data_IF_941038308479
#
_entry.id   IF_941038308479
#
_cell.length_a   1.000
_cell.length_b   1.000
_cell.length_c   1.000
_cell.angle_alpha   90.00
_cell.angle_beta   90.00
_cell.angle_gamma   90.00
#
_symmetry.space_group_name_H-M   'P 1'
#
loop_
_entity.id
_entity.type
_entity.pdbx_description
1 polymer ?
#
# COMPACT_ATOMS: atom_id res chain seq x y z
N UNK A 1 28.13 -0.74 -37.07
CA UNK A 1 27.63 -2.44 -36.13
C UNK A 1 27.61 -1.80 -34.93
N UNK A 2 25.63 -1.32 -35.05
CA UNK A 2 25.23 -1.07 -33.65
C UNK A 2 24.37 -2.16 -32.95
N UNK A 3 25.40 -2.32 -31.97
CA UNK A 3 24.89 -3.61 -30.53
C UNK A 3 23.76 -3.21 -29.95
N UNK A 4 22.15 -3.57 -30.11
CA UNK A 4 21.17 -3.24 -29.75
C UNK A 4 21.35 -3.88 -28.52
N UNK A 5 21.29 -3.54 -27.33
CA UNK A 5 21.16 -3.97 -25.89
C UNK A 5 19.79 -4.36 -25.87
N UNK A 6 19.54 -5.99 -25.67
CA UNK A 6 17.74 -6.14 -25.70
C UNK A 6 17.68 -5.74 -23.74
N UNK A 7 16.95 -5.01 -23.44
CA UNK A 7 16.32 -5.20 -21.79
C UNK A 7 15.62 -6.17 -21.40
N UNK A 8 16.08 -7.32 -21.25
CA UNK A 8 14.83 -8.18 -20.25
C UNK A 8 14.24 -7.72 -19.72
N UNK A 9 12.83 -7.69 -20.21
CA UNK A 9 11.21 -7.38 -19.65
C UNK A 9 11.41 -8.45 -18.84
N UNK A 10 11.38 -8.35 -17.51
CA UNK A 10 10.90 -9.04 -16.33
C UNK A 10 9.42 -8.87 -16.14
N UNK A 11 9.01 -10.56 -16.71
CA UNK A 11 7.63 -10.35 -16.20
C UNK A 11 7.52 -11.15 -14.87
N UNK A 12 6.80 -10.17 -14.47
CA UNK A 12 6.15 -10.84 -12.73
C UNK A 12 5.41 -12.25 -13.67
N UNK A 13 5.48 -12.65 -12.57
CA UNK A 13 4.57 -14.12 -11.94
C UNK A 13 3.00 -14.16 -12.81
N UNK A 14 2.78 -14.05 -13.92
CA UNK A 14 1.02 -13.94 -14.26
C UNK A 14 0.56 -14.43 -12.76
N UNK A 15 0.26 -13.91 -11.83
CA UNK A 15 -0.74 -14.71 -10.74
C UNK A 15 -2.20 -15.20 -11.74
N UNK A 16 -1.70 -16.16 -11.78
CA UNK A 16 -2.65 -17.01 -12.99
C UNK A 16 -4.35 -16.84 -11.80
N UNK A 17 -5.33 -16.65 -12.91
CA UNK A 17 -6.17 -16.59 -12.69
C UNK A 17 -6.82 -18.12 -11.13
N UNK A 18 -6.65 -17.71 -10.31
CA UNK A 18 -6.57 -19.07 -9.59
C UNK A 18 -8.19 -18.48 -8.69
N UNK A 19 -9.23 -17.62 -9.62
CA UNK A 19 -10.75 -18.01 -9.24
C UNK A 19 -11.23 -19.42 -9.02
N UNK A 20 -10.58 -19.50 -7.69
CA UNK A 20 -11.01 -21.31 -7.60
C UNK A 20 -12.53 -20.99 -7.49
N UNK A 21 -13.29 -21.77 -8.16
CA UNK A 21 -14.50 -22.06 -8.30
C UNK A 21 -14.79 -23.02 -7.02
N UNK A 22 -15.73 -21.56 -6.27
CA UNK A 22 -16.14 -22.03 -4.98
C UNK A 22 -17.33 -23.15 -4.93
N UNK A 23 -16.39 -24.05 -5.09
CA UNK A 23 -17.85 -25.49 -5.46
C UNK A 23 -18.20 -25.12 -4.12
N UNK A 24 -19.82 -25.54 -3.82
CA UNK A 24 -20.89 -25.08 -2.93
C UNK A 24 -20.63 -26.17 -2.02
N UNK A 25 -20.67 -25.74 -0.52
CA UNK A 25 -20.62 -26.79 0.25
C UNK A 25 -21.76 -27.33 0.32
N UNK A 26 -22.00 -28.63 0.71
CA UNK A 26 -22.94 -29.25 0.93
C UNK A 26 -23.50 -29.08 2.42
N UNK A 27 -25.04 -28.18 2.41
CA UNK A 27 -26.20 -28.75 3.45
C UNK A 27 -25.67 -28.87 5.44
N UNK A 28 -25.21 -27.98 5.94
CA UNK A 28 -25.19 -28.38 7.45
C UNK A 28 -26.90 -28.23 7.69
N UNK A 29 -27.11 -29.84 7.85
CA UNK A 29 -28.53 -29.93 8.37
C UNK A 29 -28.75 -29.12 9.66
N UNK A 30 -29.60 -28.65 9.53
CA UNK A 30 -30.57 -27.27 11.24
C UNK A 30 -30.28 -28.57 11.85
N UNK A 31 -30.26 -29.27 13.50
CA UNK A 31 -31.37 -29.82 14.32
C UNK A 31 -32.26 -28.83 14.60
N UNK A 32 -33.39 -29.12 14.54
CA UNK A 32 -34.48 -28.56 14.99
C UNK A 32 -34.79 -28.65 17.04
N UNK A 33 -35.54 -28.01 17.03
CA UNK A 33 -36.35 -27.86 18.84
C UNK A 33 -37.02 -26.08 18.43
N UNK A 34 -38.46 -26.27 18.23
CA UNK A 34 -39.64 -26.30 18.86
C UNK A 34 -39.17 -25.62 20.46
N UNK A 35 -39.62 -25.29 21.10
CA UNK A 35 -41.06 -24.73 20.81
C UNK A 35 -41.63 -23.50 21.94
N UNK A 36 -42.42 -23.01 21.18
CA UNK A 36 -43.23 -21.62 22.20
C UNK A 36 -42.60 -20.70 22.79
N UNK A 37 -43.13 -19.37 22.04
CA UNK A 37 -44.28 -18.68 23.37
C UNK A 37 -45.10 -17.56 22.20
N UNK A 38 -46.18 -17.55 22.59
CA UNK A 38 -47.05 -16.80 21.89
C UNK A 38 -47.33 -15.13 22.83
N UNK A 39 -48.06 -14.39 22.07
CA UNK A 39 -48.93 -13.00 22.44
C UNK A 39 -47.71 -11.71 22.81
N UNK A 40 -47.86 -10.89 22.55
CA UNK A 40 -49.31 -10.16 22.62
C UNK A 40 -49.47 -8.90 21.89
N UNK A 41 -50.56 -8.58 20.61
CA UNK A 41 -50.63 -7.40 20.16
C UNK A 41 -50.13 -5.56 20.92
N UNK A 42 -49.62 -5.02 20.24
CA UNK A 42 -50.25 -3.25 20.89
C UNK A 42 -50.16 -2.49 19.39
N UNK A 43 -51.16 -2.29 18.40
CA UNK A 43 -51.46 -1.24 17.87
C UNK A 43 -50.20 0.08 17.95
N UNK A 44 -50.16 0.27 17.52
CA UNK A 44 -50.42 2.61 16.72
C UNK A 44 -49.60 2.65 15.62
N UNK A 45 -51.11 2.94 14.80
CA UNK A 45 -50.79 4.14 14.14
C UNK A 45 -49.75 5.43 13.76
N UNK A 46 -49.87 5.35 12.37
CA UNK A 46 -50.19 6.83 12.21
C UNK A 46 -49.08 7.75 12.53
N UNK A 47 -48.24 8.19 11.42
CA UNK A 47 -48.33 9.48 10.71
C UNK A 47 -46.94 9.11 9.09
N UNK A 48 -48.07 9.20 8.48
CA UNK A 48 -47.18 10.17 7.08
C UNK A 48 -46.84 11.39 6.85
N UNK A 49 -45.57 11.61 7.13
CA UNK A 49 -44.79 12.83 6.65
C UNK A 49 -43.83 12.83 5.86
N UNK A 50 -44.49 12.94 4.71
CA UNK A 50 -43.77 12.44 2.99
C UNK A 50 -42.85 13.73 3.10
N UNK A 51 -41.61 13.81 3.89
CA UNK A 51 -40.88 14.86 3.60
C UNK A 51 -39.91 14.18 2.16
N UNK A 52 -40.41 15.42 1.60
CA UNK A 52 -39.69 15.74 -0.03
C UNK A 52 -39.07 16.35 -0.44
N UNK A 53 -37.86 15.26 -0.21
CA UNK A 53 -36.27 15.98 -0.19
C UNK A 53 -36.33 16.84 -1.58
N UNK A 54 -35.79 17.57 -2.24
CA UNK A 54 -35.81 18.18 -3.05
C UNK A 54 -34.51 17.50 -3.90
N UNK A 55 -34.60 17.43 -5.21
CA UNK A 55 -33.46 16.85 -6.07
C UNK A 55 -32.81 17.69 -6.39
N UNK A 56 -30.83 16.92 -5.82
CA UNK A 56 -29.88 18.08 -6.19
C UNK A 56 -29.97 18.17 -7.83
N UNK A 57 -30.55 19.47 -8.00
CA UNK A 57 -30.27 20.32 -9.52
C UNK A 57 -28.62 20.49 -9.29
N UNK A 58 -27.61 19.32 -9.89
CA UNK A 58 -25.99 19.59 -10.07
C UNK A 58 -26.65 19.92 -12.02
N UNK A 59 -26.19 21.18 -12.08
CA UNK A 59 -26.31 21.94 -13.43
C UNK A 59 -24.59 21.61 -13.09
N UNK A 60 -24.24 21.49 -13.78
CA UNK A 60 -22.64 20.81 -14.47
C UNK A 60 -21.99 21.28 -15.51
N UNK A 61 -22.34 22.76 -15.47
CA UNK A 61 -21.61 23.31 -16.07
C UNK A 61 -20.00 23.16 -16.98
N UNK A 62 -20.23 22.59 -18.02
CA UNK A 62 -18.90 21.81 -18.15
C UNK A 62 -18.15 23.21 -19.00
N UNK A 63 -16.47 23.72 -18.58
CA UNK A 63 -15.82 24.59 -19.19
C UNK A 63 -15.36 23.82 -19.95
N UNK A 64 -15.39 24.63 -21.37
CA UNK A 64 -15.03 24.25 -22.34
C UNK A 64 -13.44 24.87 -22.60
N UNK A 65 -12.58 23.95 -22.04
CA UNK A 65 -11.14 24.51 -22.22
C UNK A 65 -10.89 24.07 -23.71
N UNK A 66 -10.74 25.22 -24.33
CA UNK A 66 -10.45 25.79 -25.42
C UNK A 66 -8.89 25.55 -25.53
N UNK A 67 -8.51 24.73 -26.64
CA UNK A 67 -7.04 24.54 -27.07
C UNK A 67 -6.52 25.62 -27.23
N UNK A 68 -5.22 25.98 -26.54
CA UNK A 68 -3.97 26.93 -26.80
C UNK A 68 -3.26 26.57 -26.55
N UNK A 69 -2.60 25.79 -28.38
CA UNK A 69 -1.51 25.59 -28.03
C UNK A 69 -0.71 26.81 -27.73
N UNK A 70 0.75 26.80 -26.79
CA UNK A 70 1.83 27.79 -26.80
C UNK A 70 2.88 26.86 -26.71
N UNK A 71 3.49 27.56 -27.76
CA UNK A 71 5.47 27.28 -28.01
C UNK A 71 5.95 28.47 -27.80
N UNK A 72 7.10 28.26 -26.64
CA UNK A 72 7.90 29.18 -26.61
C UNK A 72 9.07 28.17 -25.92
N UNK A 73 10.08 27.88 -27.16
CA UNK A 73 11.26 28.40 -27.21
C UNK A 73 12.54 28.99 -26.34
N UNK A 74 13.37 28.31 -25.93
CA UNK A 74 15.24 28.29 -25.81
C UNK A 74 15.12 29.38 -24.88
N UNK A 75 15.80 29.58 -23.76
CA UNK A 75 16.91 29.83 -23.17
C UNK A 75 17.93 29.54 -22.17
N UNK A 76 19.06 28.57 -22.89
CA UNK A 76 20.18 28.60 -22.10
C UNK A 76 20.91 29.68 -21.63
N UNK A 77 21.28 29.33 -20.28
CA UNK A 77 22.76 30.60 -19.62
C UNK A 77 22.97 29.33 -18.26
N UNK A 78 24.07 28.13 -18.19
CA UNK A 78 24.94 29.67 -18.20
C UNK A 78 25.52 29.51 -16.51
N UNK A 79 26.22 29.01 -15.99
CA UNK A 79 26.56 28.68 -14.80
C UNK A 79 27.29 28.01 -13.93
N UNK A 80 28.72 28.01 -13.95
CA UNK A 80 29.43 27.43 -13.09
C UNK A 80 29.94 28.07 -12.16
N UNK A 81 30.08 27.00 -10.84
CA UNK A 81 31.23 27.04 -9.77
C UNK A 81 30.84 26.22 -8.82
N UNK A 82 32.32 25.23 -8.86
CA UNK A 82 32.43 24.37 -8.15
C UNK A 82 33.59 25.51 -6.71
N UNK A 83 33.42 25.22 -5.41
CA UNK A 83 34.47 24.49 -5.25
C UNK A 83 34.46 23.54 -3.89
N UNK A 84 35.40 22.73 -3.99
CA UNK A 84 36.42 21.96 -2.98
C UNK A 84 36.53 22.16 -1.66
N UNK A 85 36.22 21.40 -0.15
CA UNK A 85 37.13 21.79 1.02
C UNK A 85 36.55 20.26 1.74
N UNK A 86 37.58 19.47 1.81
CA UNK A 86 38.71 18.97 2.82
C UNK A 86 38.20 18.44 3.91
N UNK A 87 38.66 17.16 4.31
CA UNK A 87 39.32 16.95 5.86
C UNK A 87 38.56 16.40 6.68
N UNK A 88 38.07 15.54 7.35
CA UNK A 88 39.58 15.11 8.45
C UNK A 88 39.32 13.35 8.14
N UNK A 89 40.19 12.80 7.98
CA UNK A 89 40.25 11.44 9.17
C UNK A 89 40.40 11.64 10.47
N UNK A 90 39.67 10.34 11.28
CA UNK A 90 40.29 10.32 12.91
C UNK A 90 40.23 8.32 12.97
N UNK A 91 41.19 8.23 12.88
CA UNK A 91 41.66 6.23 13.08
C UNK A 91 41.28 6.06 14.24
N UNK A 92 40.53 5.52 14.94
CA UNK A 92 40.63 4.60 16.48
C UNK A 92 40.97 3.09 16.01
N UNK A 93 42.06 2.69 15.96
CA UNK A 93 42.20 0.99 16.65
C UNK A 93 41.97 1.38 18.07
N UNK A 94 41.48 -0.24 18.23
CA UNK A 94 41.32 -0.39 19.89
C UNK A 94 40.67 -1.96 19.82
N UNK A 95 41.13 -2.87 19.52
CA UNK A 95 40.77 -4.13 20.27
C UNK A 95 41.15 -4.18 21.44
N UNK A 96 40.05 -4.66 22.74
CA UNK A 96 41.45 -6.04 23.40
C UNK A 96 39.79 -7.20 23.13
N UNK A 97 40.52 -8.62 23.75
CA UNK A 97 39.76 -9.65 23.70
C UNK A 97 39.29 -10.27 24.65
N UNK A 98 38.38 -10.23 24.84
CA UNK A 98 37.65 -11.06 26.56
C UNK A 98 37.04 -12.39 25.82
N UNK A 99 37.69 -13.61 25.68
CA UNK A 99 37.11 -14.91 25.51
C UNK A 99 36.19 -14.95 27.14
N UNK A 100 35.09 -15.16 26.77
CA UNK A 100 34.66 -16.23 28.01
C UNK A 100 33.43 -17.08 27.68
N UNK A 101 33.35 -18.38 27.62
CA UNK A 101 31.92 -18.91 27.01
C UNK A 101 31.03 -18.83 27.46
N UNK A 102 29.69 -19.10 27.27
CA UNK A 102 28.74 -19.33 27.43
C UNK A 102 27.94 -20.72 26.42
N UNK A 103 28.24 -21.60 27.19
CA UNK A 103 27.88 -23.05 26.65
C UNK A 103 25.90 -23.09 27.00
N UNK A 104 25.26 -22.20 26.11
CA UNK A 104 24.23 -22.13 26.69
C UNK A 104 23.64 -22.88 25.39
N UNK A 105 23.15 -24.57 24.82
CA UNK A 105 22.52 -25.28 24.09
C UNK A 105 21.63 -24.09 23.45
N UNK A 106 21.60 -23.96 22.21
CA UNK A 106 21.20 -22.95 21.36
C UNK A 106 20.31 -23.83 20.23
N UNK A 107 19.18 -24.72 20.92
CA UNK A 107 18.44 -25.38 19.63
C UNK A 107 16.79 -25.48 20.70
N UNK A 108 16.17 -24.48 20.27
CA UNK A 108 14.81 -24.20 19.86
C UNK A 108 13.80 -23.00 20.23
N UNK A 109 15.07 -22.08 20.20
CA UNK A 109 13.97 -20.39 19.63
C UNK A 109 14.24 -20.33 18.68
N UNK A 110 14.08 -20.59 17.56
CA UNK A 110 14.52 -20.34 15.89
C UNK A 110 12.96 -19.89 16.01
N UNK A 111 12.74 -18.69 15.38
CA UNK A 111 11.82 -17.65 14.88
C UNK A 111 10.67 -17.74 15.48
N UNK A 112 10.53 -16.84 16.86
CA UNK A 112 9.13 -16.32 17.17
C UNK A 112 9.49 -14.98 16.27
N UNK A 113 9.08 -15.06 14.90
CA UNK A 113 9.77 -13.83 14.18
C UNK A 113 8.65 -13.08 15.19
N UNK A 114 10.28 -11.79 15.12
CA UNK A 114 9.55 -10.80 15.96
C UNK A 114 8.93 -9.34 15.49
N UNK A 115 7.95 -9.79 16.12
CA UNK A 115 6.66 -9.03 15.38
C UNK A 115 6.94 -7.26 15.66
N UNK A 116 7.88 -6.99 16.60
CA UNK A 116 8.02 -5.44 16.68
C UNK A 116 9.29 -5.30 15.84
N UNK A 117 9.80 -6.03 14.61
CA UNK A 117 10.64 -5.86 14.25
C UNK A 117 10.00 -5.00 12.54
N UNK A 118 8.74 -6.34 12.48
CA UNK A 118 8.70 -5.33 11.79
C UNK A 118 7.45 -4.09 11.40
N UNK A 119 7.19 -3.44 12.40
CA UNK A 119 6.58 -2.08 13.01
C UNK A 119 7.69 -0.88 12.65
N UNK A 120 9.43 -1.52 12.39
CA UNK A 120 10.57 -0.99 12.22
C UNK A 120 10.74 -0.87 10.70
N UNK A 121 10.21 -1.12 10.28
CA UNK A 121 9.80 -1.64 8.43
C UNK A 121 9.09 -0.32 7.62
N UNK A 122 9.23 0.82 7.18
CA UNK A 122 8.54 1.04 6.46
C UNK A 122 8.74 0.96 4.60
N UNK A 123 7.82 1.67 3.83
CA UNK A 123 8.05 1.85 2.49
C UNK A 123 8.74 3.10 1.71
N UNK A 124 9.41 3.12 1.31
CA UNK A 124 10.21 4.01 0.25
C UNK A 124 9.09 4.97 -0.22
N UNK A 125 9.21 6.06 -0.39
CA UNK A 125 8.62 6.95 -1.54
C UNK A 125 8.55 6.66 -3.00
N UNK A 126 9.41 5.63 -3.34
CA UNK A 126 10.16 5.32 -4.70
C UNK A 126 9.10 3.75 -4.64
N UNK A 127 9.03 3.22 -3.15
CA UNK A 127 8.20 1.60 -3.81
C UNK A 127 6.90 1.58 -3.66
N UNK A 128 6.44 3.16 -2.65
CA UNK A 128 5.48 3.34 -2.38
C UNK A 128 4.30 3.85 -4.20
N UNK A 129 5.16 4.35 -4.76
CA UNK A 129 4.57 4.66 -6.48
C UNK A 129 4.43 3.56 -7.16
N UNK A 130 5.50 2.31 -7.13
CA UNK A 130 5.56 1.00 -7.68
C UNK A 130 4.44 0.41 -7.34
N UNK A 131 4.35 0.53 -6.16
CA UNK A 131 2.67 -0.54 -5.32
C UNK A 131 1.77 0.38 -6.06
N UNK A 132 1.49 1.64 -6.11
CA UNK A 132 0.39 2.32 -6.76
C UNK A 132 0.28 1.94 -7.86
N UNK A 133 1.32 2.48 -8.89
CA UNK A 133 1.37 1.17 -10.39
C UNK A 133 0.85 -0.43 -10.23
N UNK A 134 1.39 -0.91 -9.58
CA UNK A 134 1.54 -1.85 -9.83
C UNK A 134 -0.50 -2.55 -9.39
N UNK A 135 -0.78 -1.79 -8.41
CA UNK A 135 -2.53 -1.95 -8.01
C UNK A 135 -3.13 -1.45 -9.20
N UNK A 136 -2.78 -0.10 -9.94
CA UNK A 136 -3.81 0.58 -11.18
C UNK A 136 -3.39 -1.02 -11.95
N UNK A 137 -2.50 -1.67 -12.70
CA UNK A 137 -2.26 -2.32 -13.42
C UNK A 137 -3.10 -3.07 -13.54
N UNK A 138 -3.23 -3.87 -11.77
CA UNK A 138 -3.98 -5.04 -11.52
C UNK A 138 -5.26 -5.20 -12.05
N UNK A 139 -6.33 -3.75 -11.15
CA UNK A 139 -7.48 -3.64 -11.09
C UNK A 139 -7.75 -2.36 -12.36
N UNK A 140 -7.15 -1.56 -12.74
CA UNK A 140 -7.64 -1.10 -13.44
C UNK A 140 -8.08 -0.38 -13.05
N UNK A 141 -9.46 0.75 -13.98
CA UNK A 141 -10.29 1.84 -13.43
C UNK A 141 -11.24 1.44 -11.95
N UNK A 142 -11.28 0.47 -11.53
CA UNK A 142 -11.80 -0.24 -10.31
C UNK A 142 -11.35 -0.05 -8.80
N UNK A 143 -9.49 0.46 -9.40
CA UNK A 143 -8.60 0.99 -8.45
C UNK A 143 -9.18 2.15 -7.70
N UNK A 144 -9.67 3.16 -8.62
CA UNK A 144 -10.15 4.25 -8.03
C UNK A 144 -11.44 4.71 -7.34
N UNK A 145 -12.10 3.74 -7.36
CA UNK A 145 -13.31 3.36 -6.33
C UNK A 145 -13.33 2.60 -5.47
N UNK A 146 -11.88 1.89 -5.22
CA UNK A 146 -11.71 0.67 -4.39
C UNK A 146 -11.14 1.71 -2.97
N UNK A 147 -11.92 1.52 -1.88
CA UNK A 147 -11.61 1.51 -0.33
C UNK A 147 -10.18 0.85 0.00
N UNK A 148 -9.27 1.47 0.94
CA UNK A 148 -8.20 0.67 1.42
C UNK A 148 -8.70 -0.58 2.19
N UNK A 149 -9.58 -0.78 2.61
CA UNK A 149 -9.97 -2.16 3.19
C UNK A 149 -10.30 -3.08 2.36
N UNK A 150 -10.86 -2.54 0.79
CA UNK A 150 -10.63 -3.51 -0.32
C UNK A 150 -9.69 -3.77 -1.33
N UNK A 151 -8.84 -3.02 -1.19
CA UNK A 151 -7.16 -3.05 -1.72
C UNK A 151 -6.71 -4.34 -0.95
N UNK A 152 -6.57 -4.28 1.15
CA UNK A 152 -6.33 -5.25 1.60
C UNK A 152 -6.95 -6.50 1.51
N UNK A 153 -8.42 -6.59 1.73
CA UNK A 153 -9.42 -8.11 1.17
C UNK A 153 -8.45 -8.66 0.19
N UNK A 154 -8.61 -7.77 -0.93
CA UNK A 154 -8.83 -8.51 -2.56
C UNK A 154 -7.15 -8.58 -3.16
N UNK A 155 -6.44 -7.79 -2.37
CA UNK A 155 -5.14 -8.29 -2.75
C UNK A 155 -4.07 -8.45 -1.71
N UNK A 156 -4.15 -7.34 -0.50
CA UNK A 156 -3.01 -7.73 0.67
C UNK A 156 -2.64 -9.17 1.13
N UNK A 157 -4.23 -9.25 1.88
CA UNK A 157 -4.50 -10.44 2.36
C UNK A 157 -4.00 -11.84 1.78
N UNK A 158 -4.54 -12.00 0.29
CA UNK A 158 -4.00 -13.13 -0.70
C UNK A 158 -2.97 -12.71 -0.91
N UNK A 159 -1.96 -12.24 -1.42
CA UNK A 159 -0.34 -12.07 -1.53
C UNK A 159 0.00 -12.31 -0.64
N UNK A 160 0.36 -11.82 0.96
CA UNK A 160 0.48 -11.99 1.90
C UNK A 160 -0.02 -13.16 3.26
N UNK A 161 -0.59 -14.27 2.31
CA UNK A 161 -1.30 -15.21 3.60
C UNK A 161 -0.47 -15.51 4.17
N UNK A 162 0.78 -15.96 4.26
CA UNK A 162 1.76 -16.84 5.07
C UNK A 162 2.58 -15.74 5.61
N UNK A 163 2.61 -14.79 4.96
CA UNK A 163 3.16 -13.47 6.15
C UNK A 163 2.53 -11.98 6.85
N UNK A 164 1.49 -13.27 7.26
CA UNK A 164 -0.21 -12.31 7.86
C UNK A 164 -0.05 -10.62 7.54
N UNK A 165 0.11 -10.14 6.08
CA UNK A 165 -0.33 -8.97 5.94
C UNK A 165 0.50 -7.98 5.74
N UNK A 166 1.80 -8.34 6.01
CA UNK A 166 3.72 -8.14 5.94
C UNK A 166 3.64 -8.17 4.27
N UNK A 167 3.19 -6.87 4.14
CA UNK A 167 3.40 -6.68 2.09
C UNK A 167 5.11 -6.30 2.28
N UNK A 168 5.84 -5.53 3.26
CA UNK A 168 6.79 -5.24 2.94
C UNK A 168 8.10 -5.75 3.02
N UNK A 169 7.14 -7.19 3.57
CA UNK A 169 8.55 -8.20 3.43
C UNK A 169 8.52 -9.37 2.70
N UNK A 170 7.55 -9.33 1.55
CA UNK A 170 7.36 -9.99 0.11
C UNK A 170 8.06 -9.60 -0.73
N UNK A 171 9.64 -9.79 -1.03
CA UNK A 171 10.18 -9.24 -2.17
C UNK A 171 9.85 -9.59 -3.52
N UNK A 172 9.08 -10.27 -3.50
CA UNK A 172 8.35 -10.41 -5.28
C UNK A 172 7.37 -9.31 -5.34
N UNK A 173 7.04 -8.29 -4.51
CA UNK A 173 6.35 -7.47 -4.40
C UNK A 173 6.95 -5.77 -4.08
N UNK A 174 7.75 -5.63 -2.99
CA UNK A 174 8.32 -4.71 -2.63
C UNK A 174 10.05 -5.52 -2.64
N UNK A 175 10.89 -4.53 -3.53
CA UNK A 175 12.16 -4.91 -3.98
C UNK A 175 12.77 -3.73 -2.56
N UNK A 176 13.98 -5.05 -2.21
CA UNK A 176 14.42 -4.89 -0.92
C UNK A 176 14.79 -3.68 -0.88
N UNK A 177 15.88 -2.86 -1.95
CA UNK A 177 16.15 -1.43 -1.76
C UNK A 177 15.11 -0.24 -1.53
N UNK A 178 13.26 -0.94 -1.41
CA UNK A 178 12.44 0.05 -1.44
C UNK A 178 11.90 0.37 -0.06
N UNK A 179 12.52 -0.79 0.77
CA UNK A 179 12.35 -1.12 2.50
C UNK A 179 13.47 -0.15 3.12
N UNK A 180 13.05 0.78 4.23
CA UNK A 180 13.88 1.45 5.13
C UNK A 180 13.41 1.56 6.16
N UNK A 181 13.78 1.60 7.06
CA UNK A 181 13.24 2.71 8.32
C UNK A 181 12.02 3.57 8.23
N UNK A 182 11.26 3.83 8.92
CA UNK A 182 9.89 5.14 8.67
C UNK A 182 10.64 6.13 9.33
N UNK A 183 10.12 7.54 8.85
CA UNK A 183 10.54 8.54 8.94
C UNK A 183 8.94 9.16 9.12
N UNK A 184 8.17 8.34 8.86
CA UNK A 184 6.39 9.22 8.51
C UNK A 184 5.51 8.34 9.19
N UNK A 185 4.53 8.23 9.86
CA UNK A 185 3.53 8.30 10.79
C UNK A 185 2.64 8.19 9.63
N UNK A 186 1.48 7.11 8.96
CA UNK A 186 0.27 7.69 8.14
C UNK A 186 -0.24 7.01 9.00
N UNK A 187 -1.28 7.19 9.77
CA UNK A 187 -2.32 6.92 10.71
C UNK A 187 -3.87 6.80 10.23
N UNK A 188 -4.19 5.72 10.22
CA UNK A 188 -5.86 5.76 10.16
C UNK A 188 -6.11 6.01 8.72
N UNK A 189 -6.70 5.57 7.82
CA UNK A 189 -6.87 5.64 6.67
C UNK A 189 -7.83 4.12 6.34
N UNK A 190 -8.61 3.43 6.97
CA UNK A 190 -8.90 2.12 6.58
C UNK A 190 -10.11 2.22 5.59
N UNK A 191 -11.41 3.45 5.70
CA UNK A 191 -12.28 3.57 5.02
C UNK A 191 -11.86 4.88 3.77
N UNK A 192 -10.65 5.20 3.60
CA UNK A 192 -10.76 6.36 2.24
C UNK A 192 -10.37 5.53 0.88
N UNK A 193 -10.76 5.88 0.14
CA UNK A 193 -10.48 5.59 -1.81
C UNK A 193 -9.32 5.05 -1.26
N UNK A 194 -8.47 3.84 -1.36
CA UNK A 194 -7.13 3.86 -1.28
C UNK A 194 -6.16 5.09 -3.21
N UNK A 195 -6.21 5.34 -3.96
CA UNK A 195 -5.95 6.26 -5.02
C UNK A 195 -5.62 7.69 -4.43
N UNK A 196 -6.76 7.77 -3.85
CA UNK A 196 -6.91 9.45 -3.12
C UNK A 196 -5.63 9.56 -2.03
N UNK A 197 -5.81 8.45 -0.83
CA UNK A 197 -4.28 8.39 -0.04
C UNK A 197 -2.96 8.37 -0.74
N UNK A 198 -3.03 6.84 -1.64
CA UNK A 198 -1.84 7.72 -2.61
C UNK A 198 -1.16 8.91 -3.11
N UNK A 199 -2.26 9.33 -3.86
CA UNK A 199 -2.01 10.74 -4.33
C UNK A 199 -1.86 12.13 -3.39
N UNK A 200 -2.48 11.67 -1.87
CA UNK A 200 -2.58 12.94 -0.76
C UNK A 200 -0.88 12.59 -0.50
N UNK A 201 -0.72 11.79 -0.15
CA UNK A 201 0.47 11.09 0.17
C UNK A 201 2.11 11.85 -0.06
N UNK A 202 1.58 10.78 -1.52
CA UNK A 202 2.49 11.35 -2.75
C UNK A 202 2.83 12.99 -2.85
N UNK A 203 1.89 13.49 -3.13
CA UNK A 203 1.50 15.23 -3.45
C UNK A 203 2.08 15.54 -1.92
N UNK A 204 2.15 15.47 -1.05
CA UNK A 204 2.50 16.19 0.16
C UNK A 204 3.99 15.84 0.61
N UNK A 205 4.62 14.43 0.38
CA UNK A 205 6.06 14.27 0.21
C UNK A 205 6.67 14.96 -1.17
N UNK A 206 6.02 15.46 -2.57
CA UNK A 206 6.77 15.33 -3.66
C UNK A 206 7.84 16.64 -3.72
N UNK A 207 8.22 17.11 -2.79
CA UNK A 207 9.84 17.75 -2.51
C UNK A 207 10.61 16.31 -1.69
N UNK A 208 10.43 15.32 -0.75
CA UNK A 208 11.24 14.76 -0.55
C UNK A 208 12.06 13.58 -1.27
N UNK A 209 13.35 13.50 -0.49
CA UNK A 209 13.79 12.50 -1.45
C UNK A 209 13.28 11.28 -1.65
N UNK A 210 12.98 10.31 -2.67
CA UNK A 210 13.15 9.06 -2.94
C UNK A 210 13.19 8.20 -1.91
N UNK A 211 14.38 8.38 -0.91
CA UNK A 211 14.63 7.04 0.02
C UNK A 211 13.92 7.82 0.98
N UNK A 212 12.94 8.78 1.33
CA UNK A 212 11.97 8.58 2.73
C UNK A 212 10.82 7.93 3.06
N UNK A 213 11.26 6.90 4.01
CA UNK A 213 10.46 5.74 3.66
C UNK A 213 9.22 6.30 4.69
N UNK A 214 7.96 5.43 4.22
CA UNK A 214 6.30 5.72 5.13
C UNK A 214 6.12 4.73 6.02
N UNK A 215 5.20 4.65 7.01
CA UNK A 215 5.02 3.60 7.76
C UNK A 215 3.45 3.54 7.58
#
# INVERSE_FOLDING_TARGET
>A
MLNATEHAGTRLPALGSRLKKQTAVPGRKKPGGLLHHTSKDEDSSDDEDEEQVPAPKASISLPSIATTRSSASLSAVGGAASPTAAQSAKSRTGSPAHARGSSGSPLAAAAADDVLATTRLGITLRGLRKIAALLRAQFGEAFEDMSTADVNMRYVELVTERRRCRLVELAEVVAPADVSPPLYFISHCWKNRAARLFGHVLDYLQSASEEVAVW
#
